data_IF_398247089048
#
_entry.id   IF_398247089048
#
_cell.length_a   1.000
_cell.length_b   1.000
_cell.length_c   1.000
_cell.angle_alpha   90.00
_cell.angle_beta   90.00
_cell.angle_gamma   90.00
#
_symmetry.space_group_name_H-M   'P 1'
#
loop_
_entity.id
_entity.type
_entity.pdbx_description
1 polymer ?
#
# COMPACT_ATOMS: atom_id res chain seq x y z
N UNK A 1 5.08 -21.25 24.11
CA UNK A 1 4.44 -21.10 23.51
C UNK A 1 3.55 -22.01 22.60
N UNK A 2 2.66 -22.65 22.12
CA UNK A 2 2.07 -23.64 21.55
C UNK A 2 2.18 -22.86 19.56
N UNK A 3 2.44 -23.10 19.01
CA UNK A 3 1.67 -22.89 17.80
C UNK A 3 1.03 -23.17 17.38
N UNK A 4 -0.82 -22.58 16.77
CA UNK A 4 -1.63 -23.30 16.31
C UNK A 4 -1.48 -23.74 14.61
N UNK A 5 -1.81 -24.85 14.80
CA UNK A 5 -1.80 -25.20 13.35
C UNK A 5 -2.33 -24.82 12.16
N UNK A 6 -3.83 -24.82 12.44
CA UNK A 6 -4.77 -24.33 11.83
C UNK A 6 -4.71 -22.56 11.15
N UNK A 7 -3.78 -21.96 11.95
CA UNK A 7 -2.93 -20.56 11.84
C UNK A 7 -2.06 -20.41 10.74
N UNK A 8 -1.73 -21.28 9.92
CA UNK A 8 -0.41 -21.28 9.13
C UNK A 8 -1.20 -21.63 7.73
N UNK A 9 -0.45 -20.05 7.13
CA UNK A 9 -0.41 -19.97 5.65
C UNK A 9 0.67 -20.25 4.72
N UNK A 10 0.91 -20.69 3.51
CA UNK A 10 2.09 -21.03 2.87
C UNK A 10 1.71 -20.30 1.18
N UNK A 11 2.41 -19.72 0.96
CA UNK A 11 2.62 -18.80 -0.12
C UNK A 11 3.45 -18.96 -0.89
N UNK A 12 3.82 -19.43 -2.22
CA UNK A 12 4.92 -20.03 -3.41
C UNK A 12 4.65 -18.41 -4.24
N UNK A 13 5.59 -18.06 -4.16
CA UNK A 13 6.17 -16.74 -4.78
C UNK A 13 6.55 -17.30 -6.28
N UNK A 14 5.85 -16.89 -7.36
CA UNK A 14 6.61 -16.70 -8.78
C UNK A 14 5.65 -17.04 -9.52
N UNK A 15 6.26 -17.11 -11.20
CA UNK A 15 5.56 -17.77 -12.11
C UNK A 15 5.81 -19.30 -12.28
N UNK A 16 6.42 -20.05 -11.50
CA UNK A 16 6.93 -21.56 -11.39
C UNK A 16 5.93 -22.06 -10.59
N UNK A 17 5.61 -21.65 -10.05
CA UNK A 17 4.75 -22.19 -8.48
C UNK A 17 3.54 -22.12 -8.72
N UNK A 18 2.65 -21.98 -9.84
CA UNK A 18 1.43 -22.18 -9.85
C UNK A 18 0.83 -23.14 -10.72
N UNK A 19 2.03 -23.97 -11.01
CA UNK A 19 1.56 -25.10 -11.82
C UNK A 19 1.70 -26.42 -10.74
N UNK A 20 2.30 -26.04 -9.69
CA UNK A 20 2.16 -27.38 -8.42
C UNK A 20 1.64 -27.04 -6.95
N UNK A 21 0.86 -28.10 -7.05
CA UNK A 21 0.29 -28.40 -5.71
C UNK A 21 1.21 -28.43 -4.57
N UNK A 22 2.09 -27.43 -4.17
CA UNK A 22 3.17 -27.38 -3.38
C UNK A 22 2.11 -27.89 -1.78
N UNK A 23 2.38 -28.73 -1.34
CA UNK A 23 2.07 -29.34 -0.29
C UNK A 23 3.08 -29.16 0.92
N UNK A 24 2.96 -28.53 1.95
CA UNK A 24 3.70 -28.48 2.98
C UNK A 24 3.27 -29.08 4.05
N UNK A 25 4.52 -30.55 4.84
CA UNK A 25 4.09 -31.16 6.05
C UNK A 25 4.85 -30.26 7.45
N UNK A 26 3.93 -29.80 8.10
CA UNK A 26 4.41 -29.23 9.73
C UNK A 26 3.89 -29.73 10.31
N UNK A 27 4.96 -30.27 10.79
CA UNK A 27 4.60 -31.26 12.28
C UNK A 27 3.30 -32.19 12.34
N UNK A 28 2.89 -32.79 11.25
CA UNK A 28 2.33 -33.83 10.75
C UNK A 28 0.91 -32.98 10.00
N UNK A 29 0.82 -31.78 9.73
CA UNK A 29 -0.18 -31.05 8.94
C UNK A 29 0.28 -30.51 8.08
N UNK A 30 -0.55 -30.74 6.85
CA UNK A 30 -0.55 -30.69 5.42
C UNK A 30 -1.13 -29.65 5.25
N UNK A 31 -0.13 -28.12 4.60
CA UNK A 31 -0.62 -26.89 4.49
C UNK A 31 -0.10 -26.89 3.02
N UNK A 32 -1.57 -26.75 2.30
CA UNK A 32 -1.85 -26.11 0.72
C UNK A 32 -1.09 -24.87 0.42
N UNK A 33 -0.48 -24.46 -0.27
CA UNK A 33 -0.08 -23.09 -1.06
C UNK A 33 -1.52 -22.66 -1.45
N UNK A 34 -1.37 -21.87 -0.54
CA UNK A 34 -2.71 -20.40 -0.78
C UNK A 34 -1.84 -19.72 -2.58
N UNK A 35 -3.20 -18.94 -3.27
CA UNK A 35 -3.17 -18.08 -4.42
C UNK A 35 -2.37 -16.54 -3.83
N UNK A 36 -2.90 -16.35 -2.54
CA UNK A 36 -3.14 -14.94 -1.49
C UNK A 36 -2.90 -15.67 0.09
N UNK A 37 -2.20 -14.88 0.77
CA UNK A 37 -2.36 -14.62 2.15
C UNK A 37 -2.17 -13.36 2.49
N UNK A 38 -2.60 -13.41 3.58
CA UNK A 38 -3.19 -12.05 4.48
C UNK A 38 -2.09 -11.83 5.67
N UNK A 39 -0.63 -11.02 5.61
CA UNK A 39 0.14 -11.19 6.55
C UNK A 39 0.04 -9.17 7.01
N UNK A 40 -0.28 -9.65 8.42
CA UNK A 40 -0.21 -8.05 8.95
C UNK A 40 -0.93 -7.31 8.53
N UNK A 41 -2.01 -7.22 7.67
CA UNK A 41 -3.29 -6.73 7.01
C UNK A 41 -3.19 -5.86 5.82
N UNK A 42 -1.73 -7.03 5.10
CA UNK A 42 -1.31 -6.61 3.65
C UNK A 42 -1.82 -8.03 3.12
N UNK A 43 -2.32 -8.00 1.71
CA UNK A 43 -2.63 -9.56 1.03
C UNK A 43 -1.80 -9.39 0.31
N UNK A 44 -0.62 -10.21 -0.05
CA UNK A 44 0.40 -10.93 -0.63
C UNK A 44 -0.12 -11.55 -1.97
N UNK A 45 -0.28 -11.98 -3.06
CA UNK A 45 -0.76 -12.87 -3.91
C UNK A 45 0.61 -13.14 -4.36
N UNK A 46 0.59 -14.50 -5.26
CA UNK A 46 1.98 -15.04 -5.27
C UNK A 46 2.46 -14.58 -6.70
N UNK A 47 2.11 -13.31 -6.81
CA UNK A 47 2.26 -12.81 -8.31
C UNK A 47 3.35 -11.10 -7.87
N UNK A 48 2.57 -10.83 -6.78
CA UNK A 48 3.23 -9.61 -5.76
C UNK A 48 2.64 -8.07 -6.21
N UNK A 49 1.54 -8.77 -7.45
CA UNK A 49 0.63 -7.37 -7.88
C UNK A 49 -0.16 -6.96 -7.08
N UNK A 50 -0.55 -7.45 -6.23
CA UNK A 50 -0.85 -6.98 -5.54
C UNK A 50 -2.75 -6.03 -5.45
N UNK A 51 -3.21 -6.91 -6.51
CA UNK A 51 -4.40 -6.40 -6.97
C UNK A 51 -5.69 -6.51 -5.71
N UNK A 52 -5.75 -7.83 -5.22
CA UNK A 52 -6.55 -7.96 -4.44
C UNK A 52 -6.45 -7.11 -2.88
N UNK A 53 -5.05 -6.61 -2.88
CA UNK A 53 -5.47 -5.80 -1.60
C UNK A 53 -5.53 -4.33 -2.01
N UNK A 54 -5.26 -3.80 -2.85
CA UNK A 54 -5.79 -2.23 -3.40
C UNK A 54 -6.98 -2.45 -3.50
N UNK A 55 -7.61 -3.66 -4.36
CA UNK A 55 -9.29 -3.48 -4.43
C UNK A 55 -9.80 -2.90 -2.92
N UNK A 56 -8.91 -4.12 -2.07
CA UNK A 56 -9.85 -4.15 -0.78
C UNK A 56 -9.40 -3.08 0.30
N UNK A 57 -8.50 -2.00 0.07
CA UNK A 57 -8.08 -0.66 0.79
C UNK A 57 -8.79 0.49 0.01
N UNK A 58 -9.23 0.41 -1.50
CA UNK A 58 -9.70 1.21 -2.33
C UNK A 58 -11.48 1.01 -2.18
N UNK A 59 -11.62 -0.17 -1.39
CA UNK A 59 -13.55 -0.58 -1.35
C UNK A 59 -13.77 0.05 0.49
N UNK A 60 -12.39 0.19 1.35
CA UNK A 60 -12.73 0.37 2.62
C UNK A 60 -12.50 2.37 2.62
N UNK A 61 -11.58 2.63 1.79
CA UNK A 61 -11.67 4.39 1.78
C UNK A 61 -12.84 4.89 0.78
N UNK A 62 -13.97 3.82 0.08
CA UNK A 62 -14.70 4.90 -0.19
C UNK A 62 -16.06 4.60 0.57
N UNK A 63 -16.04 3.69 1.04
CA UNK A 63 -16.85 3.39 2.40
C UNK A 63 -16.97 4.22 3.11
N UNK A 64 -15.90 5.06 3.78
CA UNK A 64 -15.25 6.32 4.46
C UNK A 64 -15.62 7.05 4.17
N UNK A 65 -15.41 7.79 2.39
CA UNK A 65 -15.76 8.93 1.98
C UNK A 65 -17.33 9.03 1.64
N UNK A 66 -17.99 7.67 1.33
CA UNK A 66 -19.04 7.95 1.89
C UNK A 66 -20.02 8.56 2.93
N UNK A 67 -19.47 7.91 4.42
CA UNK A 67 -19.80 8.48 5.12
C UNK A 67 -19.56 9.78 5.79
N UNK A 68 -18.08 9.93 5.36
CA UNK A 68 -17.93 11.90 5.83
C UNK A 68 -18.52 12.37 4.64
N UNK A 69 -19.24 11.66 3.32
CA UNK A 69 -20.74 12.96 2.38
C UNK A 69 -21.54 12.89 3.23
N UNK A 70 -22.02 11.43 3.92
CA UNK A 70 -23.15 12.46 4.92
C UNK A 70 -23.35 12.68 6.14
N UNK A 71 -21.76 12.77 7.02
CA UNK A 71 -21.79 13.75 8.06
C UNK A 71 -21.28 14.97 7.28
N UNK A 72 -21.01 15.65 6.23
CA UNK A 72 -20.53 16.82 5.72
C UNK A 72 -21.48 18.23 5.71
N UNK A 73 -22.96 17.41 5.96
CA UNK A 73 -23.80 18.52 6.00
C UNK A 73 -23.27 19.14 7.30
N UNK A 74 -22.88 18.38 8.40
CA UNK A 74 -22.61 19.41 9.97
C UNK A 74 -20.83 19.28 10.14
N UNK A 75 -20.67 19.72 8.93
CA UNK A 75 -18.98 19.95 9.34
C UNK A 75 -18.61 20.87 8.08
N UNK A 76 -17.44 21.71 9.28
CA UNK A 76 -16.91 22.45 8.46
C UNK A 76 -15.80 22.12 7.94
N UNK A 77 -15.18 22.71 6.33
CA UNK A 77 -14.43 22.00 5.47
C UNK A 77 -13.08 21.59 6.61
N UNK A 78 -12.37 22.27 7.72
CA UNK A 78 -11.75 21.94 8.35
C UNK A 78 -11.66 20.19 9.16
N UNK A 79 -13.01 20.31 9.51
CA UNK A 79 -13.61 18.80 10.12
C UNK A 79 -13.51 17.53 8.76
N UNK A 80 -13.85 18.11 7.90
CA UNK A 80 -13.96 17.34 6.85
C UNK A 80 -12.29 17.05 6.45
N UNK A 81 -11.44 18.11 6.41
CA UNK A 81 -10.25 17.58 6.42
C UNK A 81 -9.25 16.64 7.17
N UNK A 82 -10.00 17.21 8.45
CA UNK A 82 -9.58 16.52 9.45
C UNK A 82 -9.81 14.58 9.37
N UNK A 83 -11.47 14.30 9.08
CA UNK A 83 -11.85 13.03 8.84
C UNK A 83 -11.12 12.49 7.77
N UNK A 84 -11.00 13.29 6.47
CA UNK A 84 -10.29 12.72 5.32
C UNK A 84 -8.96 12.10 5.63
N UNK A 85 -7.94 13.13 6.72
CA UNK A 85 -6.47 12.83 6.98
C UNK A 85 -6.49 11.73 7.74
N UNK A 86 -7.26 11.21 8.71
CA UNK A 86 -7.16 10.27 10.15
C UNK A 86 -7.76 8.79 9.49
N UNK A 87 -9.09 8.89 8.57
CA UNK A 87 -9.45 7.69 8.20
C UNK A 87 -9.37 7.51 6.81
N UNK A 88 -9.79 7.98 5.68
CA UNK A 88 -9.55 7.88 4.83
C UNK A 88 -8.40 7.69 4.13
N UNK A 89 -7.31 8.42 4.50
CA UNK A 89 -5.61 9.07 3.80
C UNK A 89 -5.03 7.86 4.25
N UNK A 90 -5.51 7.15 5.67
CA UNK A 90 -4.19 6.38 6.88
C UNK A 90 -4.35 5.30 5.75
N UNK A 91 -5.89 4.94 5.24
CA UNK A 91 -5.45 3.56 4.10
C UNK A 91 -4.25 3.14 3.40
N UNK A 92 -3.97 4.48 2.68
CA UNK A 92 -3.23 4.77 1.87
C UNK A 92 -1.57 4.77 2.05
N UNK A 93 -1.66 5.35 3.46
CA UNK A 93 0.11 5.25 3.91
C UNK A 93 0.34 3.95 5.04
N UNK A 94 -1.00 3.01 4.88
CA UNK A 94 -0.51 1.63 4.87
C UNK A 94 0.42 0.73 4.92
N UNK A 95 1.62 0.66 4.92
CA UNK A 95 2.90 -0.57 4.32
C UNK A 95 2.22 -0.13 2.96
N UNK A 96 2.95 1.37 2.48
CA UNK A 96 3.16 1.75 1.20
C UNK A 96 3.78 0.93 0.42
N UNK A 97 5.20 0.74 1.01
CA UNK A 97 6.78 0.04 0.33
C UNK A 97 5.71 -1.28 -0.37
N UNK A 98 5.26 -1.81 0.42
CA UNK A 98 5.10 -3.49 -0.07
C UNK A 98 4.61 -3.31 -1.27
N UNK A 99 3.60 -2.66 -1.59
CA UNK A 99 2.27 -2.90 -3.09
C UNK A 99 2.98 -1.00 -3.65
N UNK A 100 4.01 -0.60 -3.29
CA UNK A 100 4.46 0.45 -4.39
C UNK A 100 4.40 0.27 -5.70
N UNK A 101 4.98 -0.83 -6.12
CA UNK A 101 5.16 -1.06 -7.65
C UNK A 101 3.95 -1.88 -8.52
N UNK A 102 2.27 -1.64 -7.69
CA UNK A 102 1.52 -2.02 -8.19
C UNK A 102 1.34 -1.33 -9.67
N UNK A 103 0.48 -1.91 -10.44
CA UNK A 103 0.21 -1.37 -11.88
C UNK A 103 -0.69 -0.06 -11.94
N UNK A 104 -0.27 0.94 -12.97
CA UNK A 104 -0.48 2.10 -13.27
C UNK A 104 -2.21 2.08 -13.14
N UNK A 105 -2.74 1.23 -13.46
CA UNK A 105 -4.68 1.31 -13.61
C UNK A 105 -5.22 0.85 -11.83
N UNK A 106 -3.89 0.16 -10.60
CA UNK A 106 -4.44 0.36 -9.42
C UNK A 106 -3.75 1.70 -8.78
N UNK A 107 -2.91 2.44 -9.52
CA UNK A 107 -2.80 3.86 -9.07
C UNK A 107 -3.73 4.93 -9.20
N UNK A 108 -4.11 4.82 -10.54
CA UNK A 108 -5.36 5.62 -10.86
C UNK A 108 -6.77 5.63 -10.41
N UNK A 109 -6.55 4.20 -9.09
CA UNK A 109 -8.02 4.02 -8.33
C UNK A 109 -8.11 4.28 -7.62
N UNK A 110 -6.67 4.53 -6.57
CA UNK A 110 -6.29 5.11 -5.52
C UNK A 110 -6.17 6.75 -5.77
N UNK A 111 -5.90 7.31 -6.88
CA UNK A 111 -5.91 8.61 -7.01
C UNK A 111 -7.43 8.90 -6.91
N UNK A 112 -8.07 8.07 -7.83
CA UNK A 112 -9.72 8.76 -8.15
C UNK A 112 -10.25 8.66 -6.52
N UNK A 113 -10.10 7.98 -5.91
CA UNK A 113 -10.27 8.34 -4.57
C UNK A 113 -10.21 9.74 -3.82
N UNK A 114 -8.99 9.93 -3.51
CA UNK A 114 -8.61 11.20 -3.35
C UNK A 114 -9.02 12.23 -4.08
N UNK A 115 -8.83 12.41 -5.13
CA UNK A 115 -9.75 13.20 -6.00
C UNK A 115 -11.28 13.92 -5.82
N UNK A 116 -12.01 12.17 -5.43
CA UNK A 116 -13.86 12.67 -5.01
C UNK A 116 -13.74 13.02 -3.79
N UNK A 117 -12.79 13.03 -2.74
CA UNK A 117 -12.54 13.38 -1.70
C UNK A 117 -12.51 14.63 -1.66
N UNK A 118 -11.33 15.38 -2.59
CA UNK A 118 -11.17 16.82 -2.36
C UNK A 118 -11.70 17.51 -3.14
N UNK A 119 -13.05 16.57 -4.08
CA UNK A 119 -14.21 17.74 -4.76
C UNK A 119 -15.16 17.95 -3.70
N UNK A 120 -15.28 16.77 -2.78
CA UNK A 120 -16.24 16.91 -2.06
C UNK A 120 -15.99 17.82 -1.08
N UNK A 121 -14.78 17.91 -0.44
CA UNK A 121 -14.49 19.25 0.87
C UNK A 121 -14.35 20.38 0.40
N UNK A 122 -13.62 20.35 -0.20
CA UNK A 122 -13.62 21.93 -1.25
C UNK A 122 -14.94 22.35 -2.35
N UNK A 123 -15.71 21.37 -2.49
CA UNK A 123 -17.28 21.94 -2.90
C UNK A 123 -16.62 22.54 -4.79
N UNK A 124 -15.52 21.98 -5.07
CA UNK A 124 -15.49 21.67 -6.61
C UNK A 124 -15.48 21.00 -6.99
N UNK A 125 -16.37 20.78 -7.98
CA UNK A 125 -16.60 19.74 -9.31
C UNK A 125 -16.18 20.16 -10.61
N UNK A 126 -15.97 21.22 -10.98
CA UNK A 126 -15.59 21.59 -12.52
C UNK A 126 -14.00 21.75 -12.55
N UNK A 127 -12.96 21.99 -11.03
CA UNK A 127 -11.70 22.05 -11.11
C UNK A 127 -11.13 20.83 -11.94
N UNK A 128 -10.10 21.38 -12.42
CA UNK A 128 -8.95 19.91 -12.57
C UNK A 128 -8.47 19.37 -11.23
N UNK A 129 -7.83 17.61 -11.21
CA UNK A 129 -7.48 17.38 -10.12
C UNK A 129 -6.32 18.05 -9.39
N UNK A 130 -5.17 18.50 -10.47
CA UNK A 130 -4.16 18.99 -10.35
C UNK A 130 -4.56 20.14 -9.33
N UNK A 131 -5.56 21.08 -9.87
CA UNK A 131 -5.69 22.18 -9.39
C UNK A 131 -5.95 22.33 -7.65
N UNK A 132 -7.27 21.23 -7.26
CA UNK A 132 -7.34 20.67 -6.08
C UNK A 132 -6.15 20.50 -5.48
N UNK A 133 -5.06 19.85 -5.86
CA UNK A 133 -4.45 19.17 -5.13
C UNK A 133 -3.37 20.48 -4.89
N UNK A 134 -3.24 21.50 -5.65
CA UNK A 134 -3.11 22.46 -5.06
C UNK A 134 -3.30 23.43 -4.45
N UNK A 135 -5.02 23.65 -4.16
CA UNK A 135 -5.32 24.43 -3.74
C UNK A 135 -5.49 23.31 -1.97
N UNK A 136 -5.75 22.49 -1.88
CA UNK A 136 -5.39 21.34 -0.63
C UNK A 136 -3.97 21.54 -0.24
N UNK A 137 -3.07 21.76 -0.88
CA UNK A 137 -1.30 21.93 -0.69
C UNK A 137 -1.33 19.91 -0.52
N UNK A 138 -1.99 19.13 -0.93
CA UNK A 138 -1.24 17.58 -1.06
C UNK A 138 -0.66 17.27 -2.29
N UNK A 139 0.06 16.56 -2.06
CA UNK A 139 0.84 15.80 -3.51
C UNK A 139 -0.92 14.48 -3.73
N UNK A 140 -0.10 13.92 -5.07
CA UNK A 140 -0.81 12.60 -6.03
C UNK A 140 -0.50 12.10 -4.14
N UNK A 141 -0.82 10.53 -4.25
CA UNK A 141 -1.09 9.78 -3.52
C UNK A 141 0.68 9.07 -4.31
N UNK A 142 0.28 8.96 -5.41
CA UNK A 142 1.50 8.30 -6.11
C UNK A 142 3.23 9.12 -5.37
N UNK A 143 3.49 10.17 -5.60
CA UNK A 143 4.72 11.23 -4.94
C UNK A 143 4.44 11.02 -3.51
N UNK A 144 3.52 10.49 -2.88
CA UNK A 144 3.36 10.74 -1.13
C UNK A 144 4.01 9.30 -0.73
N UNK A 145 3.47 8.28 -1.50
CA UNK A 145 4.59 7.12 -1.37
C UNK A 145 6.31 6.98 -2.06
N UNK A 146 6.66 7.41 -3.05
CA UNK A 146 7.51 7.93 -3.49
C UNK A 146 8.44 8.15 -2.24
N UNK A 147 8.07 9.62 -1.69
CA UNK A 147 8.69 10.45 -0.38
C UNK A 147 8.72 9.45 0.54
N UNK A 148 7.58 8.26 1.18
CA UNK A 148 7.85 7.36 2.16
C UNK A 148 9.10 6.34 1.64
N UNK A 149 9.09 5.93 0.72
CA UNK A 149 9.93 4.93 -0.16
C UNK A 149 11.56 5.81 0.30
N UNK A 150 11.75 7.16 -0.22
CA UNK A 150 13.04 7.66 -0.43
C UNK A 150 13.59 7.56 1.63
N UNK A 151 12.40 8.08 2.22
CA UNK A 151 12.82 8.34 3.25
C UNK A 151 13.64 6.66 4.10
N UNK A 152 12.83 5.97 3.80
CA UNK A 152 13.42 4.31 4.02
C UNK A 152 14.57 4.53 3.35
N UNK A 153 15.06 4.37 2.22
CA UNK A 153 15.99 4.14 1.67
C UNK A 153 17.07 5.18 2.27
N UNK A 154 16.70 6.18 2.78
CA UNK A 154 17.59 7.52 3.09
C UNK A 154 18.04 6.49 4.20
N UNK A 155 17.31 6.31 5.67
CA UNK A 155 17.15 5.45 7.11
C UNK A 155 18.34 4.10 6.68
N UNK A 156 18.19 3.33 6.12
CA UNK A 156 18.91 2.27 5.50
C UNK A 156 20.09 2.59 4.99
N UNK A 157 20.48 3.74 4.41
CA UNK A 157 21.74 4.12 3.90
C UNK A 157 22.83 4.64 5.24
N UNK A 158 22.16 5.16 6.08
CA UNK A 158 21.83 6.00 7.37
C UNK A 158 22.41 4.53 8.45
N UNK A 159 22.22 3.60 7.84
CA UNK A 159 22.19 2.50 9.56
C UNK A 159 21.03 3.06 10.80
N UNK A 160 20.15 4.02 10.47
CA UNK A 160 18.82 4.17 11.20
C UNK A 160 17.48 3.11 11.07
N UNK A 161 18.04 1.70 10.38
CA UNK A 161 17.27 0.59 10.27
C UNK A 161 17.60 -0.36 10.60
N UNK A 162 16.78 -1.67 10.74
CA UNK A 162 17.84 -3.06 11.25
C UNK A 162 18.64 -3.66 10.44
N UNK A 163 19.93 -3.63 11.17
CA UNK A 163 21.41 -4.22 10.24
C UNK A 163 20.84 -5.15 8.61
N UNK A 164 20.13 -5.69 8.71
CA UNK A 164 19.61 -7.01 7.88
C UNK A 164 19.29 -5.96 6.64
N UNK A 165 18.65 -5.18 6.45
CA UNK A 165 18.22 -3.99 5.13
C UNK A 165 19.51 -3.47 5.01
N UNK A 166 20.52 -2.93 5.93
CA UNK A 166 21.73 -2.34 5.05
C UNK A 166 22.28 -3.45 4.43
N UNK A 167 22.40 -4.67 4.86
CA UNK A 167 23.20 -5.88 4.29
C UNK A 167 22.88 -5.76 2.85
N UNK A 168 21.71 -5.77 2.67
CA UNK A 168 20.84 -6.34 1.45
C UNK A 168 20.93 -5.20 0.35
N UNK A 169 21.06 -3.61 0.79
CA UNK A 169 21.01 -2.62 -0.01
C UNK A 169 22.77 -2.05 -0.09
N UNK A 170 23.86 -3.12 0.25
CA UNK A 170 25.04 -2.99 -0.04
C UNK A 170 25.56 -2.36 -1.72
N UNK A 171 25.82 -1.29 -2.22
CA UNK A 171 25.77 -0.72 -3.82
C UNK A 171 27.12 -1.71 -4.02
N UNK A 172 27.13 -2.80 -5.59
CA UNK A 172 28.36 -3.34 -5.45
C UNK A 172 28.79 -2.06 -6.18
N UNK A 173 30.28 -1.62 -5.60
CA UNK A 173 31.34 -0.68 -6.39
C UNK A 173 31.22 -1.23 -7.39
N UNK A 174 31.15 -1.09 -8.25
CA UNK A 174 31.36 -1.14 -10.02
C UNK A 174 32.54 -0.45 -10.10
N UNK A 175 33.66 -0.64 -9.30
CA UNK A 175 34.90 -0.22 -9.97
C UNK A 175 34.82 -0.62 -11.49
N UNK A 176 35.25 0.68 -12.14
CA UNK A 176 35.45 0.81 -13.20
C UNK A 176 36.72 -0.29 -13.60
N UNK A 177 36.64 -0.90 -15.02
CA UNK A 177 37.44 -1.52 -15.72
C UNK A 177 38.37 -0.35 -16.41
N UNK A 178 39.09 0.01 -15.63
CA UNK A 178 40.13 1.05 -16.81
C UNK A 178 40.93 0.51 -18.15
N UNK A 179 40.70 0.61 -19.48
CA UNK A 179 41.26 0.45 -20.28
C UNK A 179 42.67 0.80 -20.17
#
# INVERSE_FOLDING_TARGET
>A
MKANPDKFQALAIGKKSMDKNIVFDLAGNKIKCEKEVKLLGVTIDFELKFNSHISNICKKASRQLNVLKRLGKYLNKLGKLTIYHSFILSNFNFCPLSWHFCSEANTNKIEKIQERALRFIYNDYNSTYENLLIVSKLPTLKVRRLRTMAIEVYKILHQESPSYLHDLTKIKDTKGTTI
#
